data_IF_969991361011
#
_entry.id   IF_969991361011
#
_cell.length_a   1.000
_cell.length_b   1.000
_cell.length_c   1.000
_cell.angle_alpha   90.00
_cell.angle_beta   90.00
_cell.angle_gamma   90.00
#
_symmetry.space_group_name_H-M   'P 1'
#
loop_
_entity.id
_entity.type
_entity.pdbx_description
1 polymer ?
#
# COMPACT_ATOMS: atom_id res chain seq x y z
N UNK A 1 7.48 7.52 -43.80
CA UNK A 1 6.96 8.03 -42.63
C UNK A 1 7.74 6.55 -41.81
N UNK A 2 8.02 7.34 -40.52
CA UNK A 2 8.74 6.54 -39.47
C UNK A 2 7.16 5.44 -39.05
N UNK A 3 7.31 4.93 -38.49
CA UNK A 3 6.33 3.45 -37.93
C UNK A 3 5.95 4.17 -36.80
N UNK A 4 4.95 4.37 -36.04
CA UNK A 4 4.19 4.92 -34.97
C UNK A 4 4.52 3.55 -34.04
N UNK A 5 5.32 3.76 -32.92
CA UNK A 5 5.68 2.81 -32.16
C UNK A 5 4.43 2.13 -31.41
N UNK A 6 3.72 0.81 -31.12
CA UNK A 6 2.23 0.36 -30.57
C UNK A 6 2.81 0.43 -29.19
N UNK A 7 2.15 0.52 -28.47
CA UNK A 7 2.31 0.28 -26.90
C UNK A 7 0.57 0.05 -26.50
N UNK A 8 0.39 -0.80 -25.01
CA UNK A 8 -0.61 -0.41 -24.45
C UNK A 8 -0.66 0.51 -23.01
N UNK A 9 -1.90 0.61 -22.86
CA UNK A 9 -1.46 0.83 -20.33
C UNK A 9 -2.41 0.63 -20.47
N UNK A 10 -2.42 0.78 -19.04
CA UNK A 10 -4.25 0.30 -17.94
C UNK A 10 -3.80 1.21 -16.71
N UNK A 11 -5.13 1.67 -16.86
CA UNK A 11 -4.90 2.80 -15.06
C UNK A 11 -5.59 2.05 -14.17
N UNK A 12 -5.24 1.57 -13.28
CA UNK A 12 -6.01 1.37 -11.80
C UNK A 12 -7.16 2.34 -11.60
N UNK A 13 -8.19 1.67 -11.46
CA UNK A 13 -9.53 2.53 -10.90
C UNK A 13 -8.90 2.72 -9.62
N UNK A 14 -7.86 3.46 -8.89
CA UNK A 14 -8.00 4.07 -7.48
C UNK A 14 -8.67 4.92 -6.93
N UNK A 15 -8.99 5.59 -6.10
CA UNK A 15 -9.39 6.95 -5.62
C UNK A 15 -8.69 7.02 -4.71
N UNK A 16 -8.02 8.12 -4.76
CA UNK A 16 -7.32 8.98 -3.75
C UNK A 16 -7.72 10.19 -3.21
N UNK A 17 -7.81 10.33 -2.27
CA UNK A 17 -8.27 11.73 -1.31
C UNK A 17 -6.40 11.82 -0.41
N UNK A 18 -6.15 13.57 -0.83
CA UNK A 18 -5.12 13.91 -0.08
C UNK A 18 -5.15 14.96 0.27
N UNK A 19 -4.48 15.74 1.28
CA UNK A 19 -4.80 16.96 1.76
C UNK A 19 -4.72 16.72 3.26
N UNK A 20 -5.21 18.63 3.95
CA UNK A 20 -5.84 18.26 5.18
C UNK A 20 -7.49 17.40 5.60
N UNK A 21 -7.55 16.85 6.34
CA UNK A 21 -9.00 16.03 6.44
C UNK A 21 -9.20 15.13 5.97
N UNK A 22 -8.11 14.40 4.68
CA UNK A 22 -8.73 13.62 3.67
C UNK A 22 -9.08 12.31 4.42
N UNK A 23 -9.09 12.16 5.62
CA UNK A 23 -9.66 11.06 6.28
C UNK A 23 -11.24 10.98 6.33
N UNK A 24 -11.36 12.28 6.17
CA UNK A 24 -13.15 12.50 6.64
C UNK A 24 -13.75 12.00 5.68
N UNK A 25 -13.33 11.76 4.16
CA UNK A 25 -14.08 11.11 3.25
C UNK A 25 -14.00 9.48 3.33
N UNK A 26 -13.49 8.78 4.34
CA UNK A 26 -13.50 7.52 4.77
C UNK A 26 -14.85 6.88 4.89
N UNK A 27 -15.84 7.75 5.84
CA UNK A 27 -16.65 6.55 5.84
C UNK A 27 -17.67 7.12 4.53
N UNK A 28 -17.50 8.02 3.70
CA UNK A 28 -18.35 7.87 2.76
C UNK A 28 -17.77 6.75 1.47
N UNK A 29 -16.82 6.50 1.51
CA UNK A 29 -16.17 5.91 1.25
C UNK A 29 -16.04 4.30 1.31
N UNK A 30 -16.60 3.88 2.77
CA UNK A 30 -16.62 2.87 3.12
C UNK A 30 -18.55 2.72 3.07
N UNK A 31 -19.03 3.52 2.94
CA UNK A 31 -20.98 3.40 2.73
C UNK A 31 -20.71 2.85 0.98
N UNK A 32 -19.89 3.93 0.37
CA UNK A 32 -19.83 3.72 -1.26
C UNK A 32 -19.96 2.07 -1.55
N UNK A 33 -19.28 1.37 -1.04
CA UNK A 33 -18.43 0.19 -1.06
C UNK A 33 -20.00 -0.84 -0.48
N UNK A 34 -20.94 -0.54 0.41
CA UNK A 34 -21.78 -1.20 1.37
C UNK A 34 -21.16 -1.65 2.51
N UNK A 35 -19.82 -1.31 3.18
CA UNK A 35 -19.16 -2.12 3.79
C UNK A 35 -19.55 -1.72 4.97
N UNK A 36 -19.77 -2.96 5.93
CA UNK A 36 -20.72 -2.96 7.41
C UNK A 36 -19.34 -3.15 8.67
N UNK A 37 -18.37 -4.18 7.92
CA UNK A 37 -17.60 -4.39 9.35
C UNK A 37 -16.44 -3.92 8.92
N UNK A 38 -15.35 -2.72 9.13
CA UNK A 38 -14.09 -2.19 8.75
C UNK A 38 -13.29 -2.84 9.74
N UNK A 39 -12.44 -3.42 9.47
CA UNK A 39 -11.13 -4.31 10.27
C UNK A 39 -9.91 -2.97 9.86
N UNK A 40 -9.35 -3.21 10.82
CA UNK A 40 -8.18 -2.03 10.99
C UNK A 40 -6.80 -3.10 11.15
N UNK A 41 -5.43 -2.74 10.16
CA UNK A 41 -4.23 -3.39 10.47
C UNK A 41 -3.45 -2.15 10.43
N UNK A 42 -3.03 -2.10 11.85
CA UNK A 42 -1.89 -1.28 11.76
C UNK A 42 -0.59 -1.97 12.60
N UNK A 43 1.05 -1.17 12.64
CA UNK A 43 1.72 -1.26 13.91
C UNK A 43 1.60 -0.83 14.87
N UNK A 44 2.06 -1.19 15.80
CA UNK A 44 1.67 -0.94 17.41
C UNK A 44 2.26 0.71 17.34
N UNK A 45 3.32 1.10 16.87
CA UNK A 45 3.54 2.76 17.13
C UNK A 45 2.27 3.77 16.77
N UNK A 46 1.73 2.81 15.23
CA UNK A 46 0.40 4.04 14.92
C UNK A 46 -0.77 3.98 16.19
N UNK A 47 -1.04 2.46 16.61
CA UNK A 47 -2.00 2.33 17.36
C UNK A 47 -1.94 3.25 18.91
N UNK A 48 -0.21 3.45 19.57
CA UNK A 48 -0.53 3.63 20.67
C UNK A 48 0.69 5.31 20.83
N UNK A 49 1.01 5.27 19.94
CA UNK A 49 1.97 6.89 19.71
C UNK A 49 1.00 7.83 18.93
N UNK A 50 0.09 7.69 18.07
CA UNK A 50 -0.75 8.25 17.19
C UNK A 50 -2.45 8.59 17.59
N UNK A 51 -2.75 9.66 17.71
CA UNK A 51 -4.24 9.33 17.09
C UNK A 51 -5.16 8.74 16.09
N UNK A 52 -4.18 8.14 15.16
CA UNK A 52 -4.82 7.93 14.10
C UNK A 52 -5.74 6.48 13.64
N UNK A 53 -5.28 5.62 14.87
CA UNK A 53 -6.10 4.31 14.85
C UNK A 53 -7.74 4.88 15.68
N UNK A 54 -7.85 6.15 16.67
CA UNK A 54 -8.74 6.62 17.25
C UNK A 54 -9.83 7.31 16.65
N UNK A 55 -8.78 8.30 15.18
CA UNK A 55 -9.87 9.11 14.93
C UNK A 55 -10.49 7.94 13.64
N UNK A 56 -10.19 6.91 13.32
CA UNK A 56 -10.46 5.96 11.57
C UNK A 56 -11.28 4.96 12.79
N UNK A 57 -11.35 5.16 14.04
CA UNK A 57 -12.84 4.42 14.72
C UNK A 57 -13.56 5.18 14.90
N UNK A 58 -13.42 6.33 14.94
CA UNK A 58 -14.41 7.71 15.40
C UNK A 58 -15.55 7.99 14.05
N UNK A 59 -14.58 7.93 13.01
CA UNK A 59 -14.96 8.55 11.40
C UNK A 59 -15.85 7.10 11.26
N UNK A 60 -15.34 6.07 11.71
CA UNK A 60 -16.28 4.26 11.29
C UNK A 60 -17.42 4.56 12.09
N UNK A 61 -17.75 4.75 13.31
CA UNK A 61 -18.52 4.64 13.88
C UNK A 61 -19.09 3.15 14.02
N UNK A 62 -20.33 2.69 14.18
CA UNK A 62 -20.91 1.47 14.14
C UNK A 62 -20.11 0.38 13.07
N UNK A 63 -19.28 0.82 12.37
CA UNK A 63 -18.66 0.17 10.94
C UNK A 63 -17.20 -0.47 11.33
N UNK A 64 -16.65 -0.02 12.53
CA UNK A 64 -15.48 -0.09 13.01
C UNK A 64 -16.02 -1.63 13.77
N UNK A 65 -15.48 -2.87 13.10
CA UNK A 65 -15.22 -4.15 13.89
C UNK A 65 -14.27 -4.80 14.59
N UNK A 66 -13.06 -3.95 14.38
CA UNK A 66 -11.70 -3.97 15.07
C UNK A 66 -10.55 -4.12 14.32
N UNK A 67 -9.48 -4.25 15.54
CA UNK A 67 -7.69 -3.75 15.00
C UNK A 67 -7.25 -4.29 14.60
N UNK A 68 -6.17 -5.19 13.99
CA UNK A 68 -4.92 -6.02 14.69
C UNK A 68 -4.05 -4.33 14.42
N UNK A 69 -3.49 -4.50 16.02
CA UNK A 69 -2.60 -3.30 16.38
C UNK A 69 -0.54 -3.45 16.44
N UNK A 70 -0.70 -5.16 16.04
CA UNK A 70 1.00 -5.77 16.14
C UNK A 70 1.83 -5.83 15.06
N UNK A 71 0.93 -5.41 13.67
CA UNK A 71 2.05 -5.55 12.40
C UNK A 71 3.47 -5.16 12.48
N UNK A 72 4.39 -6.01 12.67
CA UNK A 72 5.72 -5.54 12.54
C UNK A 72 6.16 -5.53 11.32
N UNK A 73 7.98 -4.67 11.49
CA UNK A 73 8.46 -4.50 10.27
C UNK A 73 8.60 -5.44 9.67
N UNK A 74 8.65 -5.34 8.29
CA UNK A 74 8.67 -6.69 6.93
C UNK A 74 7.61 -7.32 6.99
N UNK A 75 6.67 -7.87 7.85
CA UNK A 75 5.41 -8.14 7.40
C UNK A 75 5.28 -9.78 7.75
N UNK A 76 5.80 -10.00 9.16
CA UNK A 76 6.19 -11.56 9.65
C UNK A 76 4.62 -12.20 9.00
N UNK A 77 5.00 -13.76 8.63
CA UNK A 77 4.12 -14.36 8.02
C UNK A 77 2.91 -14.71 9.36
N UNK A 78 3.43 -14.81 10.55
CA UNK A 78 2.60 -15.61 11.69
C UNK A 78 2.01 -13.85 11.98
N UNK A 79 2.40 -12.72 11.97
CA UNK A 79 1.35 -11.68 12.31
C UNK A 79 0.23 -11.47 11.23
N UNK A 80 0.37 -11.97 9.89
CA UNK A 80 -0.32 -11.99 9.19
C UNK A 80 -1.59 -12.75 8.81
N UNK A 81 -1.17 -14.18 9.42
CA UNK A 81 -2.15 -15.04 9.90
C UNK A 81 -3.10 -14.83 11.38
N UNK A 82 -2.18 -14.38 12.39
CA UNK A 82 -3.07 -13.88 13.37
C UNK A 82 -4.50 -12.53 12.83
N UNK A 83 -3.76 -11.45 11.92
CA UNK A 83 -4.28 -10.49 11.40
C UNK A 83 -5.78 -10.83 10.69
N UNK A 84 -5.78 -12.06 9.88
CA UNK A 84 -6.93 -13.10 9.58
C UNK A 84 -7.36 -13.33 10.07
N UNK A 85 -6.81 -14.09 11.34
CA UNK A 85 -7.58 -15.24 11.92
C UNK A 85 -8.69 -13.58 12.77
N UNK A 86 -8.16 -13.03 13.18
CA UNK A 86 -9.27 -11.89 13.96
C UNK A 86 -10.21 -10.98 12.93
N UNK A 87 -9.73 -10.86 11.80
CA UNK A 87 -11.00 -10.34 11.03
C UNK A 87 -11.59 -10.86 10.42
N UNK A 88 -11.22 -12.45 10.05
CA UNK A 88 -12.51 -13.77 10.39
C UNK A 88 -13.31 -13.89 11.07
N UNK A 89 -12.88 -13.84 12.09
CA UNK A 89 -13.64 -13.99 13.37
C UNK A 89 -14.62 -13.06 13.12
N UNK A 90 -14.31 -11.67 12.95
CA UNK A 90 -15.18 -10.35 13.09
C UNK A 90 -16.47 -9.90 11.41
N UNK A 91 -15.90 -10.99 11.20
CA UNK A 91 -16.72 -10.73 9.91
C UNK A 91 -15.92 -9.89 8.66
N UNK A 92 -14.96 -9.35 8.91
CA UNK A 92 -14.82 -8.37 8.28
C UNK A 92 -15.00 -8.50 6.17
N UNK A 93 -15.32 -6.95 6.00
CA UNK A 93 -15.80 -7.01 4.73
C UNK A 93 -15.39 -5.83 4.40
N UNK A 94 -14.35 -5.19 5.18
CA UNK A 94 -13.48 -4.23 4.41
C UNK A 94 -12.16 -4.08 4.86
N UNK A 95 -10.99 -4.12 4.68
CA UNK A 95 -9.86 -4.06 5.29
C UNK A 95 -9.26 -2.51 5.35
N UNK A 96 -8.60 -1.42 6.26
CA UNK A 96 -8.11 -0.25 6.07
C UNK A 96 -6.55 -0.61 6.96
N UNK A 97 -5.67 -0.44 6.26
CA UNK A 97 -4.33 -0.66 6.26
C UNK A 97 -3.93 0.91 6.73
N UNK A 98 -3.05 0.98 8.06
CA UNK A 98 -2.76 2.72 8.22
C UNK A 98 -1.46 2.20 8.40
N UNK A 99 -0.22 2.65 7.78
CA UNK A 99 1.09 2.33 7.81
C UNK A 99 1.43 3.13 6.49
N UNK A 100 2.66 2.33 6.44
CA UNK A 100 3.53 2.28 5.41
C UNK A 100 4.13 1.01 4.95
N UNK A 101 4.87 0.45 4.20
CA UNK A 101 4.84 -0.58 3.34
C UNK A 101 4.99 -1.77 3.93
N UNK A 102 5.24 -1.77 4.97
CA UNK A 102 4.91 -3.27 5.97
C UNK A 102 3.55 -3.59 5.80
N UNK A 103 2.96 -2.83 6.77
CA UNK A 103 1.50 -2.72 6.98
C UNK A 103 0.50 -2.89 5.65
N UNK A 104 1.00 -2.46 4.41
CA UNK A 104 -0.02 -2.40 3.37
C UNK A 104 -0.19 -3.70 2.67
N UNK A 105 1.43 -4.25 2.63
CA UNK A 105 1.99 -5.54 2.61
C UNK A 105 1.36 -6.32 2.98
N UNK A 106 1.16 -6.60 4.44
CA UNK A 106 1.27 -7.22 5.05
C UNK A 106 -1.06 -7.31 5.14
N UNK A 107 -1.64 -6.43 4.73
CA UNK A 107 -3.28 -6.19 4.41
C UNK A 107 -3.57 -6.62 3.19
N UNK A 108 -2.73 -6.99 2.62
CA UNK A 108 -2.96 -7.56 1.21
C UNK A 108 -3.31 -9.07 1.17
N UNK A 109 -1.88 -10.00 1.59
CA UNK A 109 -2.24 -11.00 1.93
C UNK A 109 -3.25 -11.29 3.39
N UNK A 110 -3.65 -10.31 4.02
CA UNK A 110 -4.89 -10.93 5.05
C UNK A 110 -5.96 -11.10 3.90
N UNK A 111 -6.03 -10.13 3.29
CA UNK A 111 -7.19 -10.24 2.03
C UNK A 111 -7.17 -11.40 1.19
N UNK A 112 -5.80 -12.17 1.07
CA UNK A 112 -5.78 -13.23 0.27
C UNK A 112 -6.36 -14.43 1.37
N UNK A 113 -6.01 -14.58 2.41
CA UNK A 113 -6.09 -15.57 3.87
C UNK A 113 -7.76 -15.29 3.79
N UNK A 114 -8.02 -14.65 3.99
CA UNK A 114 -9.78 -14.30 3.89
C UNK A 114 -10.80 -14.58 2.86
N UNK A 115 -10.10 -14.18 1.74
CA UNK A 115 -11.04 -14.86 0.34
C UNK A 115 -10.57 -16.51 -0.06
N UNK A 116 -9.43 -17.11 0.40
CA UNK A 116 -8.94 -18.63 0.05
C UNK A 116 -9.04 -19.52 1.18
N UNK A 117 -9.06 -20.63 0.92
CA UNK A 117 -9.28 -21.45 1.87
C UNK A 117 -8.25 -22.40 1.92
N UNK A 118 -7.20 -22.15 1.84
CA UNK A 118 -5.84 -22.57 2.18
C UNK A 118 -4.77 -22.04 2.31
N UNK A 119 -4.06 -23.07 3.09
CA UNK A 119 -2.78 -22.36 3.76
C UNK A 119 -1.93 -21.10 3.25
N UNK A 120 -1.44 -20.37 3.22
CA UNK A 120 -0.50 -18.86 3.20
C UNK A 120 0.58 -19.76 2.21
N UNK A 121 1.21 -20.57 2.23
CA UNK A 121 2.06 -21.20 1.71
C UNK A 121 1.75 -21.68 0.46
N UNK A 122 0.76 -22.46 0.28
CA UNK A 122 0.14 -23.24 -1.03
C UNK A 122 -0.44 -22.09 -2.28
N UNK A 123 -0.47 -20.74 -1.53
CA UNK A 123 -0.91 -19.17 -2.13
C UNK A 123 0.18 -18.31 -2.83
N UNK A 124 1.64 -18.83 -2.11
CA UNK A 124 2.91 -18.06 -2.16
C UNK A 124 3.02 -18.50 -3.92
N UNK A 125 3.78 -17.39 -4.40
CA UNK A 125 4.57 -17.18 -5.76
C UNK A 125 5.31 -18.75 -5.76
N UNK A 126 5.96 -19.47 -6.46
CA UNK A 126 6.49 -20.72 -6.40
C UNK A 126 7.68 -20.30 -7.63
N UNK A 127 8.82 -20.86 -7.30
CA UNK A 127 10.25 -20.61 -8.14
C UNK A 127 10.68 -22.33 -8.18
N UNK A 128 10.72 -22.36 -9.50
CA UNK A 128 11.25 -23.62 -9.96
C UNK A 128 12.35 -23.28 -10.98
N UNK A 129 13.63 -23.45 -9.95
CA UNK A 129 15.09 -23.61 -10.77
C UNK A 129 15.23 -22.42 -11.75
N UNK A 130 15.23 -23.04 -12.95
CA UNK A 130 15.72 -22.33 -14.36
C UNK A 130 13.93 -21.81 -14.88
N UNK A 131 12.95 -21.95 -14.48
CA UNK A 131 11.78 -21.85 -14.92
C UNK A 131 11.23 -20.24 -14.78
N UNK A 132 10.29 -19.42 -14.89
CA UNK A 132 9.54 -18.02 -14.62
C UNK A 132 9.25 -18.28 -13.15
N UNK A 133 8.44 -17.22 -12.58
CA UNK A 133 8.12 -17.52 -10.91
C UNK A 133 6.80 -17.67 -11.76
N UNK A 134 6.06 -19.02 -10.99
CA UNK A 134 4.66 -19.02 -10.95
C UNK A 134 3.78 -18.39 -9.73
N UNK A 135 3.07 -17.50 -10.10
CA UNK A 135 2.01 -17.23 -8.94
C UNK A 135 0.51 -18.18 -8.87
N UNK A 136 0.14 -18.91 -8.04
CA UNK A 136 -1.35 -19.55 -8.06
C UNK A 136 -2.48 -18.62 -8.58
N UNK A 137 -3.44 -18.33 -9.31
CA UNK A 137 -4.32 -18.15 -10.34
C UNK A 137 -5.52 -18.29 -8.86
N UNK A 138 -5.68 -17.02 -8.51
CA UNK A 138 -6.12 -17.08 -6.77
C UNK A 138 -7.48 -16.11 -7.16
N UNK A 139 -8.78 -16.77 -7.52
CA UNK A 139 -10.35 -17.02 -8.22
C UNK A 139 -11.51 -16.13 -7.64
N UNK A 140 -11.41 -16.50 -5.77
CA UNK A 140 -11.90 -15.89 -5.25
C UNK A 140 -12.16 -14.34 -4.70
N UNK A 141 -13.14 -13.89 -4.74
CA UNK A 141 -13.23 -12.23 -4.27
C UNK A 141 -12.62 -12.20 -2.94
N UNK A 142 -12.01 -11.06 -3.00
CA UNK A 142 -11.44 -10.37 -1.65
C UNK A 142 -11.91 -9.17 -1.06
N UNK A 143 -11.66 -9.50 0.07
CA UNK A 143 -12.40 -7.54 0.84
C UNK A 143 -11.86 -6.57 0.43
N UNK A 144 -12.14 -5.73 0.02
CA UNK A 144 -11.58 -4.53 -0.47
C UNK A 144 -10.72 -4.12 0.55
N UNK A 145 -9.92 -2.91 0.01
CA UNK A 145 -8.64 -2.43 0.84
C UNK A 145 -8.42 -0.88 0.96
N UNK A 146 -8.40 -0.19 1.53
CA UNK A 146 -8.49 1.12 2.08
C UNK A 146 -6.68 1.35 2.43
N UNK A 147 -6.26 2.21 1.84
CA UNK A 147 -4.60 2.45 2.25
C UNK A 147 -4.57 3.88 2.93
N UNK A 148 -4.38 4.43 4.26
CA UNK A 148 -3.91 5.28 4.73
C UNK A 148 -2.70 5.84 5.45
N UNK A 149 -1.57 6.05 4.76
CA UNK A 149 -0.21 6.32 4.47
C UNK A 149 0.31 7.27 5.24
N UNK A 150 1.37 6.60 6.39
CA UNK A 150 1.87 7.23 7.01
C UNK A 150 3.11 7.71 6.78
N UNK A 151 3.64 7.19 5.53
CA UNK A 151 4.65 7.32 5.13
C UNK A 151 4.58 7.18 3.39
N UNK A 152 5.86 8.24 2.55
CA UNK A 152 5.63 7.43 0.93
C UNK A 152 6.20 5.85 0.82
N UNK A 153 5.51 5.35 0.33
CA UNK A 153 5.54 3.96 -0.76
C UNK A 153 5.45 3.84 -2.26
N UNK A 154 6.45 2.92 -2.84
CA UNK A 154 5.81 2.71 -4.13
C UNK A 154 4.89 1.48 -3.72
N UNK A 155 4.59 0.80 -2.40
CA UNK A 155 3.41 -0.44 -2.33
C UNK A 155 2.20 0.25 -2.22
N UNK A 156 1.76 1.46 -2.26
CA UNK A 156 0.45 1.67 -2.12
C UNK A 156 -0.61 1.26 -2.76
N UNK A 157 -0.25 1.31 -4.40
CA UNK A 157 -1.43 0.57 -5.22
C UNK A 157 -0.92 -0.80 -5.88
N UNK A 158 -0.36 -1.39 -5.05
CA UNK A 158 -0.24 -3.19 -6.24
C UNK A 158 -0.86 -3.91 -5.70
N UNK A 159 -1.03 -4.78 -6.30
CA UNK A 159 -1.55 -6.07 -5.58
C UNK A 159 -0.31 -7.35 -5.62
N UNK A 160 0.85 -7.09 -5.07
CA UNK A 160 1.87 -8.18 -4.90
C UNK A 160 2.27 -8.03 -3.23
N UNK A 161 2.80 -8.77 -2.76
CA UNK A 161 3.58 -8.58 -1.52
C UNK A 161 4.31 -9.75 -1.12
N UNK A 162 5.46 -9.21 -0.11
CA UNK A 162 6.18 -10.23 -0.33
C UNK A 162 6.78 -10.16 1.55
N UNK A 163 6.16 -11.49 2.57
CA UNK A 163 6.30 -11.31 3.68
C UNK A 163 7.61 -12.34 4.09
N UNK A 164 8.07 -11.80 5.39
CA UNK A 164 9.29 -12.55 6.37
C UNK A 164 8.69 -13.86 6.77
N UNK A 165 9.61 -14.49 6.54
CA UNK A 165 9.37 -16.20 7.40
C UNK A 165 10.21 -15.88 8.53
N UNK A 166 9.19 -16.92 9.63
CA UNK A 166 9.76 -16.82 10.89
C UNK A 166 11.42 -17.82 10.87
N UNK A 167 11.43 -18.94 9.90
CA UNK A 167 12.51 -19.35 10.02
C UNK A 167 13.68 -19.14 9.17
N UNK A 168 13.71 -17.47 8.63
CA UNK A 168 14.71 -16.77 8.07
C UNK A 168 14.61 -17.36 6.79
N UNK A 169 14.05 -18.05 6.36
CA UNK A 169 14.27 -18.58 4.76
C UNK A 169 13.69 -17.39 3.97
N UNK A 170 13.82 -17.69 2.44
CA UNK A 170 13.35 -16.61 1.39
C UNK A 170 12.04 -16.10 1.63
N UNK A 171 11.99 -14.85 1.23
CA UNK A 171 10.38 -14.00 1.73
C UNK A 171 9.10 -15.22 0.84
N UNK A 172 8.09 -15.15 0.79
CA UNK A 172 7.07 -15.27 0.45
C UNK A 172 6.27 -14.62 -0.42
N UNK A 173 6.12 -14.57 -1.59
CA UNK A 173 5.62 -13.68 -2.41
C UNK A 173 4.47 -13.95 -2.95
N UNK A 174 3.46 -13.31 -2.71
CA UNK A 174 1.77 -13.26 -3.01
C UNK A 174 1.64 -12.30 -4.25
N UNK A 175 0.59 -12.66 -5.34
CA UNK A 175 -0.23 -11.58 -6.43
C UNK A 175 -1.62 -12.23 -6.16
N UNK A 176 -2.11 -11.32 -6.01
CA UNK A 176 -3.58 -10.76 -6.56
C UNK A 176 -4.06 -9.87 -7.06
N UNK A 177 -4.31 -9.39 -8.10
CA UNK A 177 -4.59 -7.90 -8.69
C UNK A 177 -5.85 -7.31 -7.66
N UNK A 178 -6.69 -8.55 -7.14
CA UNK A 178 -8.02 -7.74 -6.51
C UNK A 178 -7.52 -7.09 -4.92
N UNK A 179 -6.26 -7.56 -4.31
CA UNK A 179 -6.18 -7.16 -3.54
C UNK A 179 -5.05 -5.31 -3.35
N UNK A 180 -5.32 -5.15 -4.85
CA UNK A 180 -5.05 -3.37 -5.47
C UNK A 180 -5.99 -2.52 -4.01
N UNK A 181 -5.59 -1.71 -3.65
CA UNK A 181 -6.48 -0.98 -2.81
C UNK A 181 -7.54 -0.52 -3.49
N UNK A 182 -8.89 0.28 -3.61
CA UNK A 182 -10.07 0.47 -3.88
C UNK A 182 -9.42 2.23 -3.31
N UNK A 183 -9.28 2.60 -2.34
CA UNK A 183 -9.16 3.87 -1.98
C UNK A 183 -7.69 3.96 -0.91
N UNK A 184 -7.14 5.15 -1.45
CA UNK A 184 -6.00 5.64 -0.75
C UNK A 184 -6.08 6.83 -0.36
N UNK A 185 -5.32 7.73 1.17
CA UNK A 185 -5.64 8.48 1.72
C UNK A 185 -4.31 8.74 2.03
N UNK A 186 -3.83 10.17 1.71
CA UNK A 186 -2.84 10.78 1.93
C UNK A 186 -3.04 11.95 2.95
N UNK A 187 -3.62 11.89 3.93
CA UNK A 187 -4.16 12.79 5.11
C UNK A 187 -3.32 13.27 5.58
N UNK A 188 -2.57 15.08 5.68
CA UNK A 188 -1.71 15.39 6.34
C UNK A 188 -1.16 15.05 7.46
N UNK A 189 -2.17 14.83 8.66
CA UNK A 189 -2.01 15.09 10.31
C UNK A 189 -1.48 12.82 10.04
N UNK A 190 -1.98 12.41 9.17
CA UNK A 190 -1.58 10.90 9.30
C UNK A 190 -0.06 11.16 8.51
N UNK A 191 0.35 11.45 7.43
CA UNK A 191 1.63 11.87 6.85
C UNK A 191 2.52 12.45 8.26
N UNK A 192 2.48 13.68 8.55
CA UNK A 192 3.10 14.16 9.32
C UNK A 192 3.37 13.27 11.07
N UNK A 193 2.46 12.30 11.35
CA UNK A 193 2.50 11.07 12.69
C UNK A 193 4.04 10.25 12.65
N UNK A 194 4.66 9.88 11.17
CA UNK A 194 5.72 9.75 11.22
C UNK A 194 7.24 10.25 11.37
N UNK A 195 7.80 9.61 11.99
CA UNK A 195 8.78 10.23 12.48
C UNK A 195 9.87 10.49 11.15
N UNK A 196 10.27 11.59 11.08
CA UNK A 196 11.27 12.55 10.51
C UNK A 196 12.12 11.18 9.64
N UNK A 197 12.80 10.41 10.64
CA UNK A 197 13.83 9.66 10.33
C UNK A 197 13.05 8.54 9.03
N UNK A 198 11.50 8.54 9.64
CA UNK A 198 11.33 7.14 8.62
C UNK A 198 10.41 7.76 7.18
N UNK A 199 10.56 9.02 7.63
CA UNK A 199 10.02 9.55 6.05
C UNK A 199 10.94 9.97 5.57
N UNK A 200 12.45 10.39 5.49
CA UNK A 200 13.32 10.51 4.67
C UNK A 200 13.90 9.49 3.94
N UNK A 201 14.27 7.98 5.18
CA UNK A 201 14.25 6.73 4.81
C UNK A 201 13.26 6.40 3.60
N UNK A 202 12.62 6.49 3.66
CA UNK A 202 11.21 5.42 2.93
C UNK A 202 11.28 6.84 1.22
N UNK A 203 11.78 7.78 1.85
CA UNK A 203 11.82 9.16 0.25
C UNK A 203 12.59 8.78 -0.68
N UNK A 204 14.30 8.19 0.76
CA UNK A 204 15.12 8.15 -0.19
C UNK A 204 14.72 7.03 -1.22
N UNK A 205 14.45 5.75 -1.12
CA UNK A 205 14.01 5.13 -1.54
C UNK A 205 13.31 5.08 -2.82
N UNK A 206 12.24 6.38 -2.78
CA UNK A 206 11.31 6.71 -3.95
C UNK A 206 12.45 7.57 -4.58
N UNK A 207 12.87 8.29 -4.32
CA UNK A 207 13.85 9.15 -4.87
C UNK A 207 14.84 8.64 -5.83
N UNK A 208 15.32 7.79 -5.28
CA UNK A 208 16.82 6.47 -5.93
C UNK A 208 15.69 5.61 -7.25
N UNK A 209 14.66 5.18 -6.47
CA UNK A 209 13.63 4.34 -8.08
C UNK A 209 13.57 5.55 -9.03
N UNK A 210 12.72 7.13 -8.36
CA UNK A 210 12.67 7.81 -9.62
C UNK A 210 14.29 7.94 -10.87
N UNK A 211 15.03 8.13 -9.81
CA UNK A 211 16.23 8.64 -10.21
C UNK A 211 16.78 7.68 -11.52
N UNK A 212 16.51 6.18 -11.23
CA UNK A 212 17.06 5.35 -12.15
C UNK A 212 15.74 5.21 -13.29
N UNK A 213 14.53 5.38 -12.64
CA UNK A 213 13.71 5.52 -13.64
C UNK A 213 13.73 6.51 -14.82
N UNK A 214 14.10 7.97 -14.74
CA UNK A 214 14.72 8.60 -15.13
C UNK A 214 15.78 8.44 -16.21
N UNK A 215 16.50 7.75 -15.66
CA UNK A 215 17.87 7.10 -16.57
C UNK A 215 17.40 6.51 -17.58
N UNK A 216 16.39 5.69 -17.85
CA UNK A 216 15.72 4.86 -18.21
C UNK A 216 14.54 5.14 -18.80
N UNK A 217 14.50 6.52 -19.56
CA UNK A 217 13.35 7.47 -19.82
C UNK A 217 12.93 6.79 -21.74
N UNK A 218 14.08 6.71 -22.27
CA UNK A 218 13.68 6.19 -23.99
C UNK A 218 13.18 5.13 -23.98
N UNK A 219 13.18 4.28 -22.85
CA UNK A 219 12.86 2.74 -23.57
C UNK A 219 11.24 2.53 -23.08
N UNK A 220 10.55 3.49 -22.42
CA UNK A 220 9.28 3.90 -22.05
C UNK A 220 8.50 4.22 -23.02
N UNK A 221 6.78 4.14 -22.89
CA UNK A 221 5.98 4.89 -23.62
C UNK A 221 5.38 6.27 -23.48
N UNK A 222 5.00 7.22 -23.81
CA UNK A 222 5.03 8.33 -23.74
C UNK A 222 4.22 8.89 -22.45
N UNK A 223 3.65 7.73 -22.16
CA UNK A 223 2.60 8.19 -20.43
C UNK A 223 3.13 8.27 -19.72
N UNK A 224 4.53 6.78 -19.57
CA UNK A 224 5.49 6.14 -18.75
C UNK A 224 6.30 7.31 -18.60
N UNK A 225 6.77 7.95 -20.15
CA UNK A 225 8.50 8.88 -20.05
C UNK A 225 7.49 10.07 -18.81
N UNK A 226 6.17 10.99 -19.35
CA UNK A 226 5.97 11.40 -18.70
C UNK A 226 5.67 11.47 -16.79
N UNK A 227 5.34 10.11 -16.47
CA UNK A 227 4.70 10.04 -15.00
C UNK A 227 6.75 9.38 -14.40
N UNK A 228 7.47 9.32 -15.34
CA UNK A 228 8.86 9.39 -14.76
C UNK A 228 9.33 10.08 -14.12
N UNK A 229 9.29 11.27 -15.56
CA UNK A 229 10.09 12.61 -15.46
C UNK A 229 9.37 13.41 -14.32
N UNK A 230 7.89 13.24 -14.02
CA UNK A 230 7.38 14.18 -13.20
C UNK A 230 7.79 13.47 -11.34
N UNK A 231 7.52 12.25 -11.34
CA UNK A 231 8.03 11.52 -9.93
C UNK A 231 9.61 11.79 -9.88
N UNK A 232 10.37 11.88 -10.59
CA UNK A 232 11.62 12.29 -10.72
C UNK A 232 11.85 13.92 -10.05
N UNK A 233 11.00 14.87 -10.77
CA UNK A 233 11.13 15.85 -10.61
C UNK A 233 10.60 16.10 -9.01
N UNK A 234 9.37 16.05 -8.90
CA UNK A 234 8.71 16.23 -7.42
C UNK A 234 9.63 15.25 -6.19
N UNK A 235 10.35 14.39 -6.53
CA UNK A 235 11.02 13.48 -5.41
C UNK A 235 12.12 14.06 -4.83
N UNK A 236 12.95 14.63 -5.96
CA UNK A 236 14.33 15.97 -6.11
C UNK A 236 13.94 16.91 -5.02
N UNK A 237 12.57 17.34 -5.52
CA UNK A 237 12.34 18.75 -4.38
C UNK A 237 11.90 18.91 -3.70
N UNK A 238 11.32 17.59 -3.16
CA UNK A 238 10.86 17.14 -1.31
C UNK A 238 11.73 16.36 -0.76
N UNK A 239 12.56 15.16 -1.45
CA UNK A 239 13.64 15.41 -0.49
C UNK A 239 14.39 16.15 0.42
N UNK A 240 14.69 17.49 0.00
CA UNK A 240 15.75 17.85 1.64
C UNK A 240 14.81 18.20 2.76
N UNK A 241 13.03 18.48 2.13
CA UNK A 241 12.62 19.13 2.91
C UNK A 241 11.64 18.43 3.81
N UNK A 242 12.06 16.57 3.55
CA UNK A 242 10.98 15.58 4.24
C UNK A 242 11.37 15.73 5.76
N UNK A 243 12.15 16.28 6.33
CA UNK A 243 12.58 16.17 7.86
C UNK A 243 12.15 16.95 8.27
N UNK A 244 11.22 17.75 8.05
CA UNK A 244 10.11 18.71 8.56
C UNK A 244 9.32 18.45 8.99
N UNK A 245 9.35 18.28 10.53
CA UNK A 245 7.85 17.92 11.05
C UNK A 245 6.63 18.61 11.27
N UNK A 246 6.74 20.43 10.27
CA UNK A 246 6.08 20.42 10.05
C UNK A 246 4.91 21.01 8.88
N UNK A 247 5.58 20.48 8.09
CA UNK A 247 5.37 20.68 6.48
C UNK A 247 5.24 19.39 6.12
N UNK A 248 4.08 19.00 5.73
CA UNK A 248 3.38 18.07 5.02
C UNK A 248 3.42 17.72 3.23
N UNK A 249 3.77 19.27 2.86
CA UNK A 249 3.85 19.06 1.25
C UNK A 249 4.86 18.29 0.75
N UNK A 250 5.91 18.39 1.25
CA UNK A 250 7.00 16.68 0.79
C UNK A 250 6.75 16.02 1.05
N UNK A 251 6.43 15.51 1.87
CA UNK A 251 5.67 14.17 2.06
C UNK A 251 4.35 13.81 1.27
N UNK A 252 3.82 14.52 0.56
CA UNK A 252 2.57 14.33 -0.39
C UNK A 252 3.10 14.36 -1.46
N UNK A 253 4.08 14.97 -2.01
CA UNK A 253 4.46 15.02 -3.41
C UNK A 253 5.48 14.03 -3.21
N UNK A 254 6.51 13.32 -2.53
CA UNK A 254 7.04 12.00 -2.68
C UNK A 254 6.00 10.80 -2.33
N UNK A 255 4.47 10.80 -1.86
CA UNK A 255 3.76 9.59 -2.09
C UNK A 255 3.34 9.74 -3.51
N UNK A 256 3.03 11.10 -4.47
CA UNK A 256 2.41 11.36 -5.25
C UNK A 256 3.80 10.94 -6.72
N UNK A 257 4.92 11.32 -6.43
CA UNK A 257 6.00 10.54 -6.81
C UNK A 257 6.39 9.22 -6.99
N UNK A 258 5.75 8.27 -5.78
CA UNK A 258 6.02 7.02 -5.62
C UNK A 258 4.75 5.91 -6.31
N UNK A 259 3.56 6.90 -6.51
CA UNK A 259 2.32 6.27 -6.89
C UNK A 259 2.63 6.66 -8.81
N UNK A 260 3.78 8.14 -9.12
CA UNK A 260 3.99 8.04 -10.64
C UNK A 260 4.23 6.84 -11.28
N UNK A 261 5.41 6.48 -10.25
CA UNK A 261 6.74 4.98 -10.53
C UNK A 261 6.13 3.85 -10.80
N UNK A 262 4.29 3.89 -10.60
CA UNK A 262 3.87 2.54 -10.58
C UNK A 262 3.14 2.11 -11.89
N UNK A 263 3.08 3.17 -12.62
CA UNK A 263 2.49 3.33 -13.74
C UNK A 263 2.18 2.75 -15.06
N UNK A 264 3.58 1.89 -14.87
CA UNK A 264 3.99 0.63 -16.26
C UNK A 264 3.97 -0.39 -15.67
N UNK A 265 3.56 -0.86 -14.34
CA UNK A 265 3.15 -2.54 -13.87
C UNK A 265 1.96 -2.71 -13.41
#
# INVERSE_FOLDING_TARGET
MAPVERFSSMSSGVRLHAGDDALDMLAREAQRLDAQRAFVVCGHSVATRTPLLDRVRGILGSRYAGAYTRMSKDAPLDDVREAAAEARALGADLLIAIGAGSVLKATRVVAIALGEDRPLEDLATRYSGNGPPVSPRLLRPKPPIFNVLTAATSAQDRGGAALRRADGGPRLEFFDPKTRPVTIFWDTAALLSAPPSLAVSTGLGVYWRALMNAGAIRQANPLVQAARLHAYALSRHALPRLADPLDAQPRVDMCAAALLQNRDE
#
